data_IF_635080760792
#
_entry.id   IF_635080760792
#
_cell.length_a   1.000
_cell.length_b   1.000
_cell.length_c   1.000
_cell.angle_alpha   90.00
_cell.angle_beta   90.00
_cell.angle_gamma   90.00
#
_symmetry.space_group_name_H-M   'P 1'
#
loop_
_entity.id
_entity.type
_entity.pdbx_description
1 polymer ?
#
# COMPACT_ATOMS: atom_id res chain seq x y z
N UNK A 1 13.61 23.49 17.28
CA UNK A 1 13.25 22.53 16.65
C UNK A 1 11.89 21.63 17.55
N UNK A 2 10.78 22.24 17.04
CA UNK A 2 9.42 21.40 17.63
C UNK A 2 10.23 19.68 18.02
N UNK A 3 9.00 19.20 18.68
CA UNK A 3 9.36 17.77 18.97
C UNK A 3 8.14 17.35 18.10
N UNK A 4 7.89 16.61 17.07
CA UNK A 4 7.16 16.31 16.26
C UNK A 4 6.27 15.44 17.27
N UNK A 5 5.05 15.41 17.22
CA UNK A 5 4.23 14.24 17.70
C UNK A 5 4.52 12.75 17.17
N UNK A 6 4.00 11.75 17.88
CA UNK A 6 4.53 10.84 17.65
C UNK A 6 3.61 10.08 16.15
N UNK A 7 2.30 10.38 16.07
CA UNK A 7 1.62 10.35 15.16
C UNK A 7 2.16 10.96 13.65
N UNK A 8 2.84 12.54 13.42
CA UNK A 8 3.65 13.15 12.24
C UNK A 8 4.99 12.29 12.40
N UNK A 9 5.72 11.62 13.08
CA UNK A 9 6.77 10.76 12.70
C UNK A 9 6.19 9.43 12.38
N UNK A 10 5.54 8.84 12.59
CA UNK A 10 5.14 8.18 11.86
C UNK A 10 4.73 8.02 11.05
N UNK A 11 3.73 8.98 10.26
CA UNK A 11 2.89 9.55 8.86
C UNK A 11 4.84 9.42 8.17
N UNK A 12 5.77 10.61 8.42
CA UNK A 12 6.61 11.22 7.77
C UNK A 12 7.21 9.34 7.74
N UNK A 13 7.50 8.46 8.55
CA UNK A 13 7.98 7.30 8.02
C UNK A 13 7.39 6.71 6.74
N UNK A 14 5.98 6.88 7.07
CA UNK A 14 5.07 5.78 5.84
C UNK A 14 5.22 6.84 5.01
N UNK A 15 5.43 8.22 4.98
CA UNK A 15 5.60 8.62 3.54
C UNK A 15 7.22 8.14 3.12
N UNK A 16 7.97 8.52 3.79
CA UNK A 16 9.29 8.18 2.98
C UNK A 16 9.62 6.94 2.73
N UNK A 17 8.88 5.85 3.44
CA UNK A 17 9.83 4.59 3.27
C UNK A 17 8.33 3.52 2.15
N UNK A 18 9.40 3.34 1.05
CA UNK A 18 8.86 2.11 0.20
C UNK A 18 7.40 0.90 0.47
N UNK A 19 8.09 0.49 1.53
CA UNK A 19 7.83 -0.44 2.08
C UNK A 19 6.57 -0.68 3.34
N UNK A 20 5.86 0.17 3.20
CA UNK A 20 4.88 1.13 4.23
C UNK A 20 3.59 0.67 3.16
N UNK A 21 2.23 0.39 3.49
CA UNK A 21 1.12 0.60 2.69
C UNK A 21 0.92 2.34 2.63
N UNK A 22 0.86 2.21 1.61
CA UNK A 22 -0.72 4.00 1.36
C UNK A 22 -1.60 3.87 0.67
N UNK A 23 -2.87 4.20 1.26
CA UNK A 23 -3.98 3.81 1.05
C UNK A 23 -4.85 3.44 2.04
N UNK A 24 -6.09 2.74 1.87
CA UNK A 24 -7.18 2.09 2.70
C UNK A 24 -6.65 0.85 2.70
N UNK A 25 -5.79 -0.29 2.33
CA UNK A 25 -5.39 -1.59 2.61
C UNK A 25 -4.33 -1.59 4.01
N UNK A 26 -4.17 -2.51 4.70
CA UNK A 26 -3.09 -3.07 5.76
C UNK A 26 -1.82 -3.17 5.01
N UNK A 27 -2.54 -3.77 3.49
CA UNK A 27 -0.93 -4.48 2.69
C UNK A 27 -0.66 -3.46 1.95
N UNK A 28 0.74 -3.49 1.91
CA UNK A 28 1.58 -3.26 0.93
C UNK A 28 1.25 -3.56 -0.67
N UNK A 29 0.73 -2.63 -1.79
CA UNK A 29 0.87 -2.77 -3.24
C UNK A 29 -0.59 -3.11 -3.42
N UNK A 30 -1.95 -3.26 -2.18
CA UNK A 30 -2.92 -3.94 -2.32
C UNK A 30 -4.02 -2.60 -2.56
N UNK A 31 -4.80 -2.44 -3.50
CA UNK A 31 -5.76 -1.33 -3.88
C UNK A 31 -7.13 -1.93 -4.25
N UNK A 32 -8.41 -1.01 -3.49
CA UNK A 32 -9.77 -1.53 -3.21
C UNK A 32 -10.19 -0.77 -5.07
N UNK A 33 -10.87 -1.55 -5.95
CA UNK A 33 -11.53 -1.11 -6.88
C UNK A 33 -12.95 -1.06 -5.88
N UNK A 34 -13.07 0.79 -6.67
CA UNK A 34 -14.62 1.31 -6.00
C UNK A 34 -15.60 0.75 -6.83
N UNK A 35 -15.81 0.36 -8.08
CA UNK A 35 -16.56 -0.31 -8.90
C UNK A 35 -17.23 -1.69 -8.52
N UNK A 36 -16.41 -2.69 -8.45
CA UNK A 36 -16.56 -3.99 -8.07
C UNK A 36 -16.28 -4.38 -6.53
N UNK A 37 -15.60 -3.35 -5.95
CA UNK A 37 -15.01 -3.79 -4.28
C UNK A 37 -13.65 -4.62 -4.29
N UNK A 38 -13.44 -5.27 -5.14
CA UNK A 38 -12.20 -6.19 -5.24
C UNK A 38 -11.21 -5.33 -4.87
N UNK A 39 -10.21 -6.34 -4.25
CA UNK A 39 -8.58 -6.18 -4.18
C UNK A 39 -7.94 -6.73 -5.17
N UNK A 40 -6.87 -5.42 -5.80
CA UNK A 40 -5.98 -5.99 -6.59
C UNK A 40 -4.17 -5.80 -5.57
N UNK A 41 -3.80 -6.85 -6.25
CA UNK A 41 -2.27 -7.06 -5.44
C UNK A 41 -1.07 -6.94 -6.52
N UNK A 42 -0.57 -5.82 -6.46
CA UNK A 42 1.23 -5.91 -7.16
C UNK A 42 2.21 -5.58 -6.40
N UNK A 43 3.36 -5.94 -6.75
CA UNK A 43 4.53 -5.56 -6.40
C UNK A 43 5.76 -4.49 -7.48
N UNK A 44 6.07 -4.02 -6.74
CA UNK A 44 7.29 -3.26 -7.55
C UNK A 44 8.28 -4.07 -7.53
N UNK A 45 9.34 -3.01 -8.23
CA UNK A 45 11.19 -3.34 -8.26
C UNK A 45 11.11 -4.99 -8.89
N UNK A 46 10.57 -5.71 -9.44
CA UNK A 46 10.55 -6.40 -10.39
C UNK A 46 11.33 -6.71 -11.34
N UNK A 47 11.28 -5.55 -12.28
CA UNK A 47 11.84 -4.59 -13.31
C UNK A 47 12.23 -3.27 -13.76
N UNK A 48 13.33 -2.73 -13.43
CA UNK A 48 12.60 -1.13 -13.33
C UNK A 48 11.16 -0.70 -12.67
N UNK A 49 11.22 0.59 -13.17
CA UNK A 49 9.79 0.75 -12.17
C UNK A 49 8.42 0.02 -12.87
N UNK A 50 8.56 -1.01 -13.18
CA UNK A 50 7.46 -1.48 -13.89
C UNK A 50 6.56 -2.54 -12.53
N UNK A 51 5.42 -2.77 -12.90
CA UNK A 51 4.87 -3.62 -11.32
C UNK A 51 4.35 -4.59 -12.00
N UNK A 52 4.53 -5.67 -11.58
CA UNK A 52 4.25 -6.38 -11.40
C UNK A 52 3.07 -7.10 -11.02
N UNK A 53 1.59 -7.21 -11.77
CA UNK A 53 0.55 -7.72 -11.54
C UNK A 53 0.47 -8.89 -10.42
N UNK A 54 -0.31 -9.60 -9.33
CA UNK A 54 -0.45 -10.45 -8.96
C UNK A 54 -1.50 -11.42 -8.59
N UNK A 55 -3.03 -10.44 -8.96
CA UNK A 55 -4.03 -11.14 -9.10
C UNK A 55 -4.92 -10.01 -8.64
N UNK A 56 -6.17 -9.89 -8.77
CA UNK A 56 -7.51 -9.84 -7.81
C UNK A 56 -8.09 -10.59 -7.23
N UNK A 57 -8.38 -10.32 -6.19
CA UNK A 57 -9.15 -11.06 -5.16
C UNK A 57 -10.08 -10.44 -4.37
N UNK A 58 -11.75 -10.99 -3.83
CA UNK A 58 -12.54 -10.91 -2.90
C UNK A 58 -12.60 -10.64 -1.75
N UNK A 59 -13.02 -9.86 -1.28
CA UNK A 59 -12.74 -9.53 0.16
C UNK A 59 -12.83 -10.74 1.24
N UNK A 60 -12.52 -12.23 0.47
CA UNK A 60 -13.27 -13.44 1.26
C UNK A 60 -12.56 -14.76 0.37
N UNK A 61 -11.55 -14.23 1.11
CA UNK A 61 -10.44 -15.75 0.07
C UNK A 61 -9.08 -15.55 0.72
N UNK A 62 -8.92 -16.26 2.07
CA UNK A 62 -7.91 -16.95 2.08
C UNK A 62 -7.81 -17.89 0.99
#
# INVERSE_FOLDING_TARGET
MERASKEEYLASLRRQSSGFSRGVSKYRGVARHHHNGRWEARIGRVYGNKYLYLGTYSSGGV
#
